data_IF_084830967359
#
_entry.id   IF_084830967359
#
_cell.length_a   1.000
_cell.length_b   1.000
_cell.length_c   1.000
_cell.angle_alpha   90.00
_cell.angle_beta   90.00
_cell.angle_gamma   90.00
#
_symmetry.space_group_name_H-M   'P 1'
#
loop_
_entity.id
_entity.type
_entity.pdbx_description
1 polymer ?
#
# COMPACT_ATOMS: atom_id res chain seq x y z
N UNK A 1 -21.13 7.27 -15.17
CA UNK A 1 -19.52 6.95 -14.95
C UNK A 1 -19.72 6.04 -13.38
N UNK A 2 -19.53 5.27 -13.94
CA UNK A 2 -19.00 4.09 -12.65
C UNK A 2 -18.19 4.51 -11.49
N UNK A 3 -18.45 3.83 -9.86
CA UNK A 3 -17.93 4.45 -9.02
C UNK A 3 -16.24 4.10 -9.11
N UNK A 4 -15.86 3.33 -9.18
CA UNK A 4 -14.48 2.55 -10.06
C UNK A 4 -14.22 3.66 -10.53
N UNK A 5 -14.74 4.00 -12.09
CA UNK A 5 -14.44 5.23 -12.72
C UNK A 5 -13.95 6.25 -12.10
N UNK A 6 -14.55 6.93 -11.17
CA UNK A 6 -14.61 8.19 -10.54
C UNK A 6 -13.88 7.88 -9.21
N UNK A 7 -13.51 6.90 -8.75
CA UNK A 7 -12.25 6.65 -8.02
C UNK A 7 -10.95 6.67 -9.06
N UNK A 8 -10.95 5.85 -10.10
CA UNK A 8 -9.53 6.37 -11.01
C UNK A 8 -9.04 7.55 -11.20
N UNK A 9 -10.63 8.45 -11.76
CA UNK A 9 -10.08 9.90 -11.73
C UNK A 9 -9.77 10.89 -10.78
N UNK A 10 -10.44 10.41 -9.36
CA UNK A 10 -9.93 11.00 -8.34
C UNK A 10 -8.18 10.74 -7.88
N UNK A 11 -7.87 9.93 -8.30
CA UNK A 11 -6.35 9.42 -7.91
C UNK A 11 -5.45 9.54 -8.78
N UNK A 12 -5.96 9.59 -10.31
CA UNK A 12 -5.03 10.19 -10.89
C UNK A 12 -4.90 12.01 -11.17
N UNK A 13 -5.78 12.52 -10.73
CA UNK A 13 -5.80 14.27 -9.83
C UNK A 13 -5.08 14.81 -9.34
N UNK A 14 -5.36 13.09 -8.01
CA UNK A 14 -4.65 13.09 -6.53
C UNK A 14 -3.46 12.96 -6.58
N UNK A 15 -2.35 12.16 -7.54
CA UNK A 15 -1.08 11.69 -7.95
C UNK A 15 -0.69 12.70 -8.77
N UNK A 16 -1.47 13.63 -9.81
CA UNK A 16 -0.76 14.26 -10.68
C UNK A 16 -0.17 15.80 -9.67
N UNK A 17 -1.24 15.60 -8.97
CA UNK A 17 -1.68 17.09 -8.56
C UNK A 17 -0.10 17.50 -7.56
N UNK A 18 0.27 15.82 -6.85
CA UNK A 18 1.00 16.13 -5.93
C UNK A 18 2.48 16.31 -6.58
N UNK A 19 2.27 15.44 -7.41
CA UNK A 19 3.59 15.09 -8.52
C UNK A 19 4.04 16.37 -9.22
N UNK A 20 2.94 17.10 -10.05
CA UNK A 20 3.32 18.32 -10.41
C UNK A 20 3.31 19.63 -9.25
N UNK A 21 3.03 19.56 -8.32
CA UNK A 21 3.44 20.31 -7.40
C UNK A 21 5.25 20.12 -6.68
N UNK A 22 5.27 18.88 -6.42
CA UNK A 22 6.79 18.38 -6.32
C UNK A 22 7.77 18.55 -7.43
N UNK A 23 7.37 18.59 -8.71
CA UNK A 23 8.43 18.91 -9.87
C UNK A 23 8.45 20.16 -9.92
N UNK A 24 7.38 21.02 -9.66
CA UNK A 24 7.60 22.87 -9.21
C UNK A 24 8.23 23.00 -8.26
N UNK A 25 8.05 22.09 -7.38
CA UNK A 25 8.96 23.17 -5.91
C UNK A 25 10.69 22.65 -6.41
N UNK A 26 11.28 21.63 -7.13
CA UNK A 26 12.22 21.04 -7.40
C UNK A 26 12.85 22.17 -8.41
N UNK A 27 12.46 22.37 -9.96
CA UNK A 27 12.58 23.41 -10.41
C UNK A 27 12.29 24.66 -10.04
N UNK A 28 11.36 25.29 -9.05
CA UNK A 28 11.93 26.56 -8.32
C UNK A 28 12.71 26.31 -7.20
N UNK A 29 13.31 25.65 -6.98
CA UNK A 29 14.03 25.79 -5.75
C UNK A 29 13.29 26.58 -4.51
N UNK A 30 12.08 26.18 -4.34
CA UNK A 30 11.14 26.83 -3.55
C UNK A 30 11.12 26.48 -2.14
N UNK A 31 11.24 25.09 -1.70
CA UNK A 31 12.12 24.74 -0.36
C UNK A 31 13.20 25.73 0.13
N UNK A 32 13.90 25.56 -0.61
CA UNK A 32 15.36 26.29 -0.23
C UNK A 32 14.94 27.69 -0.17
N UNK A 33 13.94 28.42 -0.46
CA UNK A 33 13.34 29.74 -0.18
C UNK A 33 12.78 29.99 0.95
N UNK A 34 11.92 28.92 1.44
CA UNK A 34 11.38 29.24 2.50
C UNK A 34 11.78 28.38 3.72
N UNK A 35 12.12 27.16 3.94
CA UNK A 35 12.68 26.65 4.82
C UNK A 35 14.16 26.93 5.13
N UNK A 36 14.50 26.59 6.27
CA UNK A 36 16.03 26.54 6.69
C UNK A 36 17.18 25.73 5.80
N UNK A 37 18.10 26.44 4.85
CA UNK A 37 18.91 25.44 4.10
C UNK A 37 20.34 25.03 4.92
N UNK A 38 20.34 25.88 6.49
CA UNK A 38 21.52 25.02 7.20
C UNK A 38 20.32 24.15 8.65
N UNK A 39 20.98 23.71 9.13
CA UNK A 39 20.69 22.95 9.99
C UNK A 39 20.90 23.68 11.51
N UNK A 40 19.27 23.40 12.01
CA UNK A 40 18.86 24.57 12.96
C UNK A 40 18.60 24.05 14.37
N UNK A 41 18.23 24.09 15.41
CA UNK A 41 17.56 23.94 16.42
C UNK A 41 16.73 22.96 16.40
N UNK A 42 16.70 21.57 17.45
CA UNK A 42 15.46 20.63 16.73
C UNK A 42 14.24 21.50 16.96
N UNK A 43 13.66 21.91 17.80
CA UNK A 43 12.39 22.30 18.00
C UNK A 43 11.77 23.38 16.51
N UNK A 44 13.07 24.14 16.10
CA UNK A 44 12.41 24.96 14.90
C UNK A 44 12.65 23.86 13.48
N UNK A 45 13.41 22.54 13.46
CA UNK A 45 13.42 21.43 12.51
C UNK A 45 11.86 20.96 12.36
N UNK A 46 11.22 20.51 14.02
CA UNK A 46 10.25 20.45 14.02
C UNK A 46 8.97 20.79 13.63
N UNK A 47 8.88 22.02 13.74
CA UNK A 47 8.01 23.27 13.72
C UNK A 47 8.12 23.02 11.92
N UNK A 48 9.42 23.39 11.60
CA UNK A 48 9.31 23.37 9.60
C UNK A 48 8.72 22.18 9.46
N UNK A 49 8.91 21.17 9.79
CA UNK A 49 8.49 19.65 8.99
C UNK A 49 7.25 19.49 9.62
N UNK A 50 6.47 19.64 10.49
CA UNK A 50 5.26 19.83 10.94
C UNK A 50 4.60 20.50 9.96
N UNK A 51 4.75 22.06 9.06
CA UNK A 51 4.50 22.94 8.46
C UNK A 51 4.37 22.51 7.56
N UNK A 52 5.49 21.51 6.99
CA UNK A 52 5.28 20.93 5.74
C UNK A 52 4.12 19.53 5.87
N UNK A 53 4.04 18.94 6.50
CA UNK A 53 3.32 17.83 6.47
C UNK A 53 1.81 18.51 6.66
N UNK A 54 1.31 19.46 7.21
CA UNK A 54 0.35 20.20 7.69
C UNK A 54 -0.19 20.78 5.76
N UNK A 55 0.73 21.41 5.41
CA UNK A 55 0.26 21.95 3.89
C UNK A 55 0.06 20.54 3.21
N UNK A 56 0.53 19.55 3.06
CA UNK A 56 0.67 18.38 2.85
C UNK A 56 -0.58 17.99 2.80
N UNK A 57 -1.65 18.15 4.22
CA UNK A 57 -2.61 17.62 4.36
C UNK A 57 -3.76 18.19 4.12
N UNK A 58 -3.61 19.57 4.25
CA UNK A 58 -4.43 20.95 3.55
C UNK A 58 -4.62 20.91 2.32
N UNK A 59 -3.75 20.49 1.45
CA UNK A 59 -3.72 20.26 -0.05
C UNK A 59 -4.22 18.93 -0.88
N UNK A 60 -4.19 18.21 0.42
CA UNK A 60 -5.14 16.73 0.32
C UNK A 60 -6.79 15.97 0.07
N UNK A 61 -7.14 17.78 1.81
CA UNK A 61 -8.28 17.35 2.22
C UNK A 61 -9.00 17.39 1.44
N UNK A 62 -9.68 18.28 0.08
CA UNK A 62 -10.71 18.51 -0.83
C UNK A 62 -11.10 17.02 -1.23
N UNK A 63 -9.62 16.73 -1.89
CA UNK A 63 -9.54 15.15 -2.49
C UNK A 63 -10.16 13.83 -1.47
N UNK A 64 -9.26 14.00 -0.43
CA UNK A 64 -9.96 12.87 0.83
C UNK A 64 -11.56 13.20 0.83
N UNK A 65 -11.93 14.30 1.48
CA UNK A 65 -13.85 14.42 1.84
C UNK A 65 -14.19 13.69 0.37
N UNK A 66 -13.94 14.16 -0.95
CA UNK A 66 -14.56 13.41 -2.48
C UNK A 66 -14.34 12.05 -1.84
N UNK A 67 -13.49 11.84 -1.96
CA UNK A 67 -12.96 10.00 -2.03
C UNK A 67 -13.14 9.09 -0.67
N UNK A 68 -13.41 9.67 0.29
CA UNK A 68 -14.01 8.86 1.31
C UNK A 68 -15.19 9.08 1.96
N UNK A 69 -15.67 10.31 1.24
CA UNK A 69 -17.18 10.56 2.11
C UNK A 69 -18.29 11.03 1.01
N UNK A 70 -17.79 11.90 0.23
CA UNK A 70 -18.72 12.35 -0.82
C UNK A 70 -19.11 11.30 -2.07
N UNK A 71 -17.87 10.39 -2.74
CA UNK A 71 -18.20 9.43 -3.99
C UNK A 71 -19.01 8.41 -3.05
N UNK A 72 -18.33 7.64 -1.89
CA UNK A 72 -19.14 6.78 -1.07
C UNK A 72 -20.47 6.37 -1.22
N UNK A 73 -21.43 8.05 -0.86
CA UNK A 73 -22.12 8.13 -0.11
C UNK A 73 -23.30 8.68 -1.61
N UNK A 74 -22.76 9.35 -2.69
CA UNK A 74 -23.30 9.28 -3.94
C UNK A 74 -23.73 8.26 -4.71
N UNK A 75 -23.17 6.89 -4.33
CA UNK A 75 -22.83 5.41 -5.73
C UNK A 75 -23.55 4.58 -4.55
N UNK A 76 -24.30 4.83 -3.35
CA UNK A 76 -24.68 3.93 -1.71
C UNK A 76 -23.93 3.35 -1.92
N UNK A 77 -22.97 3.31 -1.54
CA UNK A 77 -21.82 2.03 -1.60
C UNK A 77 -21.32 2.54 0.52
N UNK A 78 -21.71 3.79 0.97
CA UNK A 78 -21.86 4.16 1.95
C UNK A 78 -22.70 4.94 2.68
N UNK A 79 -23.58 4.63 3.74
CA UNK A 79 -24.25 5.29 4.77
C UNK A 79 -23.51 6.47 6.00
N UNK A 80 -22.72 5.98 5.47
CA UNK A 80 -21.51 6.89 6.68
C UNK A 80 -21.68 8.28 7.18
N UNK A 81 -22.35 8.74 8.36
CA UNK A 81 -22.56 10.02 8.70
C UNK A 81 -20.83 11.18 8.78
N UNK A 82 -21.16 12.04 8.02
CA UNK A 82 -19.90 13.26 8.15
C UNK A 82 -19.20 12.97 9.37
N UNK A 83 -19.85 12.93 10.42
CA UNK A 83 -18.88 12.95 11.69
C UNK A 83 -18.46 11.67 12.31
N UNK A 84 -19.16 10.90 11.97
CA UNK A 84 -18.26 9.03 11.75
C UNK A 84 -17.20 9.56 10.91
N UNK A 85 -17.45 9.52 9.18
CA UNK A 85 -16.33 9.57 8.73
C UNK A 85 -15.28 10.27 9.56
N UNK A 86 -15.43 11.63 9.96
CA UNK A 86 -14.60 12.63 10.41
C UNK A 86 -13.60 11.90 11.96
N UNK A 87 -14.74 11.32 12.37
CA UNK A 87 -14.25 10.42 13.81
C UNK A 87 -13.36 9.50 13.37
N UNK A 88 -12.95 8.85 12.06
CA UNK A 88 -12.09 8.01 11.80
C UNK A 88 -11.10 8.84 10.78
N UNK A 89 -11.11 9.25 9.95
CA UNK A 89 -10.41 10.19 9.20
C UNK A 89 -9.14 11.04 10.05
N UNK A 90 -9.73 11.72 11.02
CA UNK A 90 -8.95 12.80 11.74
C UNK A 90 -7.58 11.85 12.47
N UNK A 91 -7.86 10.80 13.45
CA UNK A 91 -6.94 10.80 14.53
C UNK A 91 -6.06 9.84 13.53
N UNK A 92 -6.28 8.69 11.82
CA UNK A 92 -5.12 8.45 10.80
C UNK A 92 -4.53 9.63 10.54
N UNK A 93 -5.17 10.70 9.91
CA UNK A 93 -4.53 11.38 9.48
C UNK A 93 -3.12 12.08 10.55
N UNK A 94 -3.98 12.55 11.64
CA UNK A 94 -3.07 13.15 12.42
C UNK A 94 -1.85 11.80 12.99
N UNK A 95 -2.46 10.55 13.05
CA UNK A 95 -1.02 9.55 13.13
C UNK A 95 0.23 9.54 11.74
N UNK A 96 -0.56 9.85 10.86
CA UNK A 96 0.12 9.72 9.68
C UNK A 96 1.20 11.66 9.67
N UNK A 97 0.70 12.25 9.96
CA UNK A 97 1.67 13.19 10.38
C UNK A 97 2.58 13.10 11.13
N UNK A 98 2.50 12.64 12.59
CA UNK A 98 3.03 12.27 12.96
C UNK A 98 4.21 11.90 13.24
N UNK A 99 3.57 10.18 12.42
CA UNK A 99 4.87 9.48 11.35
C UNK A 99 5.92 10.22 10.52
N UNK A 100 5.55 11.07 9.88
CA UNK A 100 6.18 12.19 8.90
C UNK A 100 7.08 12.80 9.21
N UNK A 101 6.58 13.76 10.48
CA UNK A 101 7.77 14.60 11.45
C UNK A 101 9.07 13.34 12.21
N UNK A 102 8.26 12.40 12.87
CA UNK A 102 9.08 11.64 13.44
C UNK A 102 10.80 11.35 12.27
N UNK A 103 9.62 10.18 10.92
CA UNK A 103 10.59 10.06 10.35
C UNK A 103 11.78 11.10 9.83
N UNK A 104 10.97 12.13 9.37
CA UNK A 104 11.73 13.58 8.78
C UNK A 104 13.14 14.05 9.79
N UNK A 105 12.66 13.91 10.94
CA UNK A 105 13.63 14.60 12.42
C UNK A 105 14.60 13.07 12.04
N UNK A 106 14.12 11.98 12.21
CA UNK A 106 14.93 10.54 12.32
C UNK A 106 15.77 11.00 11.37
N UNK A 107 15.74 11.04 10.37
CA UNK A 107 16.32 11.50 9.07
C UNK A 107 17.40 12.59 9.15
N UNK A 108 16.73 13.51 9.40
CA UNK A 108 17.97 14.72 9.57
C UNK A 108 18.53 14.17 10.51
N UNK A 109 18.60 13.85 11.82
CA UNK A 109 19.55 13.93 12.99
C UNK A 109 20.43 12.63 12.74
N UNK A 110 19.85 11.87 12.22
CA UNK A 110 21.02 10.82 11.91
C UNK A 110 22.37 11.05 11.00
N UNK A 111 21.31 12.12 9.70
CA UNK A 111 22.84 11.89 8.78
C UNK A 111 23.26 13.16 9.12
N UNK A 112 22.99 14.25 10.18
CA UNK A 112 23.59 15.04 10.57
C UNK A 112 24.93 14.42 11.21
N UNK A 113 25.01 13.45 12.29
CA UNK A 113 25.87 12.28 12.66
C UNK A 113 26.54 11.75 11.73
N UNK A 114 26.00 11.29 11.57
CA UNK A 114 26.86 9.80 10.41
C UNK A 114 27.14 9.60 9.08
N UNK A 115 26.05 10.80 8.43
CA UNK A 115 25.83 11.32 6.78
C UNK A 115 24.42 10.50 6.17
N UNK A 116 25.41 9.40 5.12
CA UNK A 116 24.46 9.16 4.15
C UNK A 116 24.00 7.92 5.11
N UNK A 117 24.98 6.88 5.67
CA UNK A 117 24.72 5.83 6.88
C UNK A 117 23.52 6.27 7.24
N UNK A 118 24.07 7.21 8.16
CA UNK A 118 22.74 7.70 9.19
C UNK A 118 21.26 8.01 8.35
N UNK A 119 20.81 8.66 7.20
CA UNK A 119 20.01 8.18 6.50
C UNK A 119 19.61 7.42 6.15
N UNK A 120 19.76 6.20 5.61
CA UNK A 120 19.48 4.24 5.30
C UNK A 120 19.27 3.88 6.87
N UNK A 121 19.85 4.18 8.07
CA UNK A 121 19.55 3.47 9.00
C UNK A 121 18.42 4.71 9.22
N UNK A 122 18.26 5.37 9.50
CA UNK A 122 16.49 6.02 9.63
C UNK A 122 15.47 5.35 8.88
N UNK A 123 15.72 5.18 7.75
CA UNK A 123 14.54 4.91 7.16
C UNK A 123 14.43 3.68 7.00
N UNK A 124 15.69 2.58 7.47
CA UNK A 124 15.33 1.15 7.72
C UNK A 124 14.49 0.67 8.85
N UNK A 125 15.28 1.68 9.95
CA UNK A 125 14.09 1.61 10.98
C UNK A 125 12.54 2.36 10.84
N UNK A 126 12.86 3.11 10.32
CA UNK A 126 11.23 3.82 9.66
C UNK A 126 10.30 2.83 9.49
N UNK A 127 11.18 2.18 8.27
CA UNK A 127 10.44 0.69 8.16
C UNK A 127 10.01 -0.37 8.72
N UNK A 128 10.57 -0.82 9.71
CA UNK A 128 10.56 -1.69 10.79
C UNK A 128 9.31 -1.44 11.27
N UNK A 129 9.19 0.08 11.69
CA UNK A 129 8.28 0.93 12.63
C UNK A 129 6.68 0.63 11.91
N UNK A 130 6.97 1.40 10.69
CA UNK A 130 6.03 1.43 10.07
C UNK A 130 5.39 -0.82 10.09
N UNK A 131 6.23 -1.41 9.68
CA UNK A 131 5.42 -2.76 9.53
C UNK A 131 5.78 -3.27 11.12
N UNK A 132 6.08 -2.43 12.03
CA UNK A 132 5.20 -3.40 13.66
C UNK A 132 4.06 -2.98 13.76
N UNK A 133 3.86 -1.34 13.43
CA UNK A 133 2.31 -0.81 13.67
C UNK A 133 1.48 -1.01 12.81
N UNK A 134 1.30 -1.80 11.86
CA UNK A 134 0.47 -1.86 10.88
C UNK A 134 -0.03 -3.57 11.27
N UNK A 135 1.48 -4.41 11.39
CA UNK A 135 0.90 -5.38 12.21
C UNK A 135 0.24 -5.42 13.48
N UNK A 136 0.58 -4.56 14.69
CA UNK A 136 -0.18 -4.56 15.88
C UNK A 136 -1.55 -3.96 15.89
N UNK A 137 -1.69 -2.78 14.87
CA UNK A 137 -3.24 -2.66 14.02
C UNK A 137 -4.09 -3.56 14.06
N UNK A 138 -3.36 -4.25 13.27
CA UNK A 138 -4.05 -5.32 12.31
C UNK A 138 -4.62 -6.34 13.60
N UNK A 139 -3.87 -6.79 14.38
CA UNK A 139 -4.05 -8.05 15.21
C UNK A 139 -5.00 -7.43 15.90
N UNK A 140 -4.57 -6.03 16.64
CA UNK A 140 -5.80 -5.82 17.96
C UNK A 140 -7.24 -5.90 17.11
N UNK A 141 -7.63 -6.29 15.99
CA UNK A 141 -9.19 -6.42 15.12
C UNK A 141 -8.98 -7.38 14.97
N UNK A 142 -8.36 -9.00 15.51
CA UNK A 142 -8.43 -10.23 15.22
C UNK A 142 -10.38 -10.45 16.35
N UNK A 143 -11.18 -11.13 15.07
CA UNK A 143 -12.08 -12.06 15.49
C UNK A 143 -11.61 -13.60 16.08
N UNK A 144 -12.05 -13.63 17.39
CA UNK A 144 -11.42 -15.14 17.98
C UNK A 144 -13.02 -15.47 18.14
N UNK A 145 -14.05 -16.31 17.09
CA UNK A 145 -15.02 -16.86 17.42
C UNK A 145 -15.47 -18.67 16.86
N UNK A 146 -15.98 -19.17 17.87
CA UNK A 146 -16.52 -20.32 17.26
C UNK A 146 -16.34 -20.79 15.92
N UNK A 147 -17.43 -20.14 15.55
CA UNK A 147 -17.49 -20.04 14.07
C UNK A 147 -16.70 -19.50 13.35
N UNK A 148 -16.20 -18.84 13.32
CA UNK A 148 -14.94 -18.43 12.61
C UNK A 148 -14.12 -19.50 12.35
N UNK A 149 -13.28 -20.34 13.54
CA UNK A 149 -12.50 -21.28 13.54
C UNK A 149 -13.11 -22.36 12.73
N UNK A 150 -14.37 -22.77 12.92
CA UNK A 150 -15.02 -23.94 12.30
C UNK A 150 -14.92 -23.71 10.68
N UNK A 151 -15.16 -22.59 10.04
CA UNK A 151 -14.83 -21.92 8.50
C UNK A 151 -13.45 -22.25 8.30
N UNK A 152 -12.56 -21.76 9.04
CA UNK A 152 -11.28 -21.82 8.54
C UNK A 152 -11.14 -23.33 8.52
N UNK A 153 -11.60 -24.01 8.94
CA UNK A 153 -11.07 -25.36 9.31
C UNK A 153 -11.09 -26.35 8.16
N UNK A 154 -12.63 -26.11 7.74
CA UNK A 154 -13.41 -26.34 6.34
C UNK A 154 -12.50 -25.70 5.36
N UNK A 155 -12.52 -25.00 5.23
CA UNK A 155 -11.30 -24.41 3.91
C UNK A 155 -9.97 -24.78 4.15
N UNK A 156 -9.31 -24.64 5.36
CA UNK A 156 -7.90 -25.53 5.40
C UNK A 156 -8.05 -27.21 4.63
N UNK A 157 -9.15 -27.92 5.25
CA UNK A 157 -9.52 -29.00 4.83
C UNK A 157 -9.10 -29.21 3.41
N UNK A 158 -10.00 -28.26 2.99
CA UNK A 158 -10.01 -27.93 1.33
C UNK A 158 -8.84 -28.37 0.32
N UNK A 159 -8.09 -27.61 1.08
CA UNK A 159 -6.35 -27.06 0.97
C UNK A 159 -5.23 -28.03 0.84
N UNK A 160 -5.38 -29.23 1.60
CA UNK A 160 -4.54 -30.13 1.84
C UNK A 160 -4.63 -31.16 0.94
N UNK A 161 -5.60 -31.58 -0.32
CA UNK A 161 -5.17 -32.55 -1.05
C UNK A 161 -4.29 -31.55 -2.39
N UNK A 162 -4.14 -30.02 -2.37
CA UNK A 162 -3.25 -29.15 -2.80
C UNK A 162 -1.68 -29.45 -2.82
N UNK A 163 -1.78 -30.35 -1.37
CA UNK A 163 -0.41 -29.74 -0.92
C UNK A 163 0.47 -29.16 -0.32
N UNK A 164 -0.23 -27.68 -0.21
CA UNK A 164 -0.06 -26.38 -0.15
C UNK A 164 0.36 -26.25 1.63
N UNK A 165 1.02 -26.33 2.31
CA UNK A 165 0.95 -25.61 3.34
C UNK A 165 0.48 -24.74 3.86
N UNK A 166 -0.25 -24.40 4.84
CA UNK A 166 -1.36 -23.04 5.04
C UNK A 166 -0.59 -22.57 6.03
N UNK A 167 0.20 -20.93 6.17
CA UNK A 167 0.48 -20.14 7.29
C UNK A 167 -0.68 -20.27 8.49
N UNK A 168 -0.33 -20.01 9.88
CA UNK A 168 -1.68 -19.24 10.32
C UNK A 168 -2.71 -17.95 10.28
N UNK A 169 -3.46 -18.27 9.77
CA UNK A 169 -4.71 -17.59 9.35
C UNK A 169 -5.25 -16.44 10.53
N UNK A 170 -5.97 -15.67 10.46
CA UNK A 170 -6.38 -14.62 11.75
C UNK A 170 -7.44 -14.10 10.78
N UNK A 171 -8.38 -14.11 11.50
CA UNK A 171 -10.07 -13.61 11.17
C UNK A 171 -10.10 -12.15 11.63
N UNK A 172 -9.74 -10.63 10.77
CA UNK A 172 -10.36 -9.62 11.90
C UNK A 172 -11.07 -8.81 11.27
N UNK A 173 -11.96 -8.21 11.99
CA UNK A 173 -13.14 -7.16 11.73
C UNK A 173 -12.34 -5.90 11.06
N UNK A 174 -13.35 -5.53 9.97
CA UNK A 174 -12.90 -3.93 9.28
C UNK A 174 -13.99 -3.57 8.87
N UNK A 175 -14.36 -2.46 8.97
CA UNK A 175 -15.60 -1.71 8.85
C UNK A 175 -15.68 -1.20 6.97
N UNK A 176 -14.15 -0.90 6.06
CA UNK A 176 -14.54 -0.66 4.43
C UNK A 176 -14.21 -1.89 4.19
N UNK A 177 -15.26 -2.04 2.92
CA UNK A 177 -15.65 -3.52 2.37
C UNK A 177 -14.41 -3.65 1.73
N UNK A 178 -13.80 -2.73 0.93
CA UNK A 178 -12.79 -2.77 -0.23
C UNK A 178 -11.30 -3.22 0.27
N UNK A 179 -11.29 -3.39 2.19
CA UNK A 179 -10.39 -4.18 2.73
C UNK A 179 -10.38 -5.65 2.35
N UNK A 180 -9.35 -6.31 1.38
CA UNK A 180 -9.07 -7.52 1.28
C UNK A 180 -8.41 -8.47 2.16
N UNK A 181 -7.85 -8.42 3.64
CA UNK A 181 -6.90 -9.05 4.19
C UNK A 181 -5.48 -8.78 3.39
N UNK A 182 -4.97 -9.90 3.65
CA UNK A 182 -3.35 -10.26 3.00
C UNK A 182 -2.47 -11.19 4.14
N UNK A 183 -1.28 -10.44 3.54
CA UNK A 183 -0.18 -11.03 4.48
C UNK A 183 0.62 -10.29 5.33
N UNK A 184 1.17 -10.51 6.74
CA UNK A 184 1.89 -9.65 7.66
C UNK A 184 2.92 -11.03 8.00
N UNK A 185 3.92 -9.99 8.44
CA UNK A 185 5.20 -10.42 9.35
C UNK A 185 6.02 -11.31 8.41
N UNK A 186 6.97 -11.77 8.36
CA UNK A 186 7.54 -12.47 7.32
C UNK A 186 8.18 -13.93 7.29
N UNK A 187 8.98 -15.42 6.25
CA UNK A 187 9.54 -16.34 6.81
C UNK A 187 8.40 -16.93 7.44
N UNK A 188 8.43 -17.89 8.85
CA UNK A 188 7.87 -18.89 9.32
C UNK A 188 6.78 -17.78 10.40
N UNK A 189 6.78 -16.72 10.26
CA UNK A 189 6.59 -16.00 11.24
C UNK A 189 5.08 -15.08 10.17
N UNK A 190 4.97 -15.58 8.82
CA UNK A 190 3.82 -15.04 8.63
C UNK A 190 2.57 -15.59 8.66
N UNK A 191 1.62 -14.44 8.60
CA UNK A 191 0.31 -14.65 8.72
C UNK A 191 -0.37 -14.39 7.67
N UNK A 192 -1.63 -15.12 7.51
CA UNK A 192 -2.57 -15.26 6.39
C UNK A 192 -3.86 -13.91 7.49
N UNK A 193 -4.11 -12.93 6.69
CA UNK A 193 -5.54 -12.00 7.11
C UNK A 193 -6.32 -12.21 6.48
N UNK A 194 -7.58 -12.79 7.06
CA UNK A 194 -9.18 -12.51 6.25
C UNK A 194 -9.67 -11.76 7.20
N UNK A 195 -10.56 -11.06 6.04
CA UNK A 195 -11.88 -10.11 6.69
C UNK A 195 -12.91 -11.23 7.08
N UNK A 196 -13.25 -11.03 8.29
CA UNK A 196 -14.64 -11.69 8.95
C UNK A 196 -15.63 -11.79 7.73
N UNK A 197 -16.25 -11.28 6.95
CA UNK A 197 -17.07 -10.97 6.11
C UNK A 197 -16.87 -12.25 4.99
N UNK A 198 -15.30 -12.24 4.90
CA UNK A 198 -15.12 -13.68 3.69
C UNK A 198 -15.23 -15.33 4.31
N UNK A 199 -15.84 -15.16 4.81
CA UNK A 199 -16.21 -15.82 6.14
C UNK A 199 -17.58 -16.92 5.76
N UNK A 200 -18.93 -15.83 4.91
CA UNK A 200 -19.59 -15.96 4.12
C UNK A 200 -19.34 -16.37 2.36
N UNK A 201 -18.40 -16.54 2.21
CA UNK A 201 -17.98 -17.06 1.18
C UNK A 201 -18.11 -18.60 0.77
N UNK A 202 -18.69 -18.89 -0.56
CA UNK A 202 -18.40 -20.47 -0.65
C UNK A 202 -17.23 -21.04 -0.38
N UNK A 203 -17.00 -21.99 0.18
CA UNK A 203 -15.98 -22.66 1.33
C UNK A 203 -14.51 -22.88 0.16
N UNK A 204 -14.92 -22.98 -1.11
CA UNK A 204 -13.97 -23.78 -2.12
C UNK A 204 -13.34 -22.22 -2.15
N UNK A 205 -14.19 -20.73 -2.76
CA UNK A 205 -13.91 -20.00 -2.93
C UNK A 205 -12.82 -19.36 -1.42
N UNK A 206 -13.21 -19.36 -0.49
CA UNK A 206 -12.52 -19.39 1.01
C UNK A 206 -10.98 -19.82 0.49
N UNK A 207 -11.13 -21.46 0.56
CA UNK A 207 -10.14 -22.08 0.27
C UNK A 207 -8.90 -21.60 -0.56
N UNK A 208 -9.44 -21.13 -1.58
CA UNK A 208 -8.56 -20.94 -2.83
C UNK A 208 -8.01 -19.01 -2.68
N UNK A 209 -9.09 -18.42 -1.99
CA UNK A 209 -8.23 -17.14 -1.10
C UNK A 209 -7.23 -17.34 -0.65
N UNK A 210 -7.09 -18.44 0.40
CA UNK A 210 -6.25 -18.63 1.16
C UNK A 210 -4.66 -19.20 0.45
N UNK A 211 -5.25 -19.74 0.30
CA UNK A 211 -4.25 -21.18 -0.96
C UNK A 211 -3.38 -19.99 -1.73
N UNK A 212 -4.03 -19.50 -2.22
CA UNK A 212 -3.26 -18.00 -2.99
C UNK A 212 -1.49 -17.19 -2.09
N UNK A 213 -2.58 -16.99 -1.18
CA UNK A 213 -1.87 -16.10 -0.08
C UNK A 213 -0.77 -17.20 0.49
N UNK A 214 -1.02 -18.40 1.21
CA UNK A 214 -0.01 -19.37 1.41
C UNK A 214 0.90 -19.40 0.03
N UNK A 215 0.60 -19.88 -0.88
CA UNK A 215 1.58 -19.96 -2.07
C UNK A 215 2.56 -18.56 -2.42
N UNK A 216 1.90 -17.60 -2.24
CA UNK A 216 2.71 -16.31 -2.10
C UNK A 216 3.77 -16.41 -1.30
N UNK A 217 3.41 -17.27 0.12
CA UNK A 217 4.34 -16.83 1.23
C UNK A 217 5.56 -18.25 0.91
N UNK A 218 5.17 -19.84 0.45
CA UNK A 218 5.39 -20.81 0.59
C UNK A 218 6.69 -20.65 -0.46
N UNK A 219 6.05 -19.95 -1.47
CA UNK A 219 7.23 -19.59 -3.02
C UNK A 219 8.10 -18.24 -3.02
N UNK A 220 8.29 -17.93 -1.69
CA UNK A 220 9.00 -16.63 -1.30
C UNK A 220 8.59 -15.23 -2.59
N UNK A 221 7.51 -15.08 -2.88
CA UNK A 221 6.91 -14.43 -3.64
C UNK A 221 7.16 -12.93 -3.07
N UNK A 222 6.25 -13.26 -1.67
CA UNK A 222 5.74 -12.28 -1.02
C UNK A 222 7.32 -11.61 -0.74
N UNK A 223 7.95 -12.77 0.35
CA UNK A 223 9.65 -12.00 0.62
C UNK A 223 10.07 -11.23 -0.20
N UNK A 224 10.68 -12.10 -1.37
CA UNK A 224 10.74 -11.35 -2.70
C UNK A 224 10.30 -9.56 -3.06
N UNK A 225 8.90 -9.87 -2.78
CA UNK A 225 7.85 -8.40 -3.20
C UNK A 225 8.42 -7.43 -2.07
N UNK A 226 8.49 -7.66 -0.83
CA UNK A 226 8.72 -7.13 0.09
C UNK A 226 10.25 -6.22 -0.10
N UNK A 227 11.32 -7.02 -0.56
CA UNK A 227 12.55 -7.07 -0.52
C UNK A 227 12.46 -5.67 -1.44
N UNK A 228 11.83 -6.18 -2.57
CA UNK A 228 12.05 -5.01 -3.77
C UNK A 228 11.23 -3.77 -3.52
N UNK A 229 10.43 -3.79 -2.87
CA UNK A 229 9.82 -2.77 -2.41
C UNK A 229 10.65 -1.77 -1.59
N UNK A 230 11.42 -2.29 -0.41
CA UNK A 230 12.28 -2.02 0.37
C UNK A 230 13.84 -1.71 -0.63
N UNK A 231 14.57 -1.95 -1.00
CA UNK A 231 15.45 -1.44 -1.85
C UNK A 231 14.70 -0.17 -2.96
N UNK A 232 13.88 -0.76 -3.80
CA UNK A 232 13.06 0.81 -4.45
C UNK A 232 13.58 2.38 -3.77
N UNK A 233 12.41 1.88 -2.17
CA UNK A 233 12.69 3.14 -1.47
C UNK A 233 14.29 3.57 -0.75
N UNK A 234 14.84 2.83 -0.99
CA UNK A 234 16.30 3.12 -0.56
C UNK A 234 17.07 3.49 -1.63
N UNK A 235 16.98 3.19 -2.76
CA UNK A 235 17.30 3.60 -3.62
C UNK A 235 17.25 5.04 -4.43
N UNK A 236 15.75 5.05 -4.31
CA UNK A 236 15.26 5.82 -4.96
C UNK A 236 15.54 6.82 -3.68
N UNK A 237 15.24 7.23 -2.78
CA UNK A 237 15.24 8.19 -1.91
C UNK A 237 16.87 9.16 -1.72
N UNK A 238 17.73 7.81 -1.61
CA UNK A 238 19.42 8.17 -1.90
C UNK A 238 19.61 8.92 -2.94
N UNK A 239 19.30 8.39 -4.25
CA UNK A 239 19.48 9.21 -5.41
C UNK A 239 18.93 10.57 -5.52
N UNK A 240 17.72 10.51 -5.31
CA UNK A 240 17.42 11.96 -4.85
C UNK A 240 17.93 13.10 -3.98
N UNK A 241 18.54 12.50 -3.11
CA UNK A 241 19.79 13.25 -2.08
C UNK A 241 20.72 13.89 -2.79
N UNK A 242 20.80 13.21 -3.58
CA UNK A 242 21.92 14.28 -4.83
C UNK A 242 21.89 15.14 -5.75
N UNK A 243 20.69 15.43 -5.82
CA UNK A 243 19.68 16.34 -6.72
C UNK A 243 19.86 17.82 -6.33
N UNK A 244 20.30 18.37 -7.31
CA UNK A 244 20.72 19.78 -6.94
C UNK A 244 19.33 20.70 -6.03
N UNK A 245 20.84 21.09 -4.47
CA UNK A 245 19.55 21.92 -3.96
C UNK A 245 18.87 20.69 -2.63
N UNK A 246 18.80 19.47 -2.70
CA UNK A 246 18.89 18.44 -2.37
C UNK A 246 19.64 18.80 -1.08
N UNK A 247 19.28 17.47 0.13
CA UNK A 247 20.43 16.76 0.90
C UNK A 247 19.60 16.37 2.52
N UNK A 248 20.30 16.14 3.29
CA UNK A 248 19.61 15.34 4.15
C UNK A 248 20.02 15.57 5.66
N UNK A 249 20.59 17.29 5.73
CA UNK A 249 21.26 17.64 6.92
C UNK A 249 20.90 18.80 7.67
N UNK A 250 19.68 19.49 6.40
CA UNK A 250 18.44 20.45 6.79
C UNK A 250 17.67 20.01 5.98
N UNK A 251 16.46 21.47 6.83
CA UNK A 251 15.09 20.65 6.06
C UNK A 251 14.58 21.38 4.84
N UNK A 252 15.26 22.05 4.54
CA UNK A 252 15.00 22.12 3.22
C UNK A 252 15.76 21.74 2.15
N UNK A 253 16.51 20.80 2.41
CA UNK A 253 17.58 19.85 1.73
C UNK A 253 16.86 18.33 1.43
N UNK A 254 16.42 18.30 2.66
CA UNK A 254 15.21 16.89 2.90
C UNK A 254 14.06 17.00 2.15
N UNK A 255 13.12 18.50 2.31
CA UNK A 255 12.28 18.38 1.70
C UNK A 255 12.48 18.91 0.01
N UNK A 256 13.54 19.31 -0.52
CA UNK A 256 14.03 18.80 -1.97
C UNK A 256 13.75 17.49 -2.10
N UNK A 257 14.94 16.59 -1.05
CA UNK A 257 14.88 15.36 -1.36
C UNK A 257 13.42 14.48 -1.64
N UNK A 258 12.43 14.58 -0.87
CA UNK A 258 10.92 14.22 -0.67
C UNK A 258 10.31 14.68 -2.00
N UNK A 259 10.59 15.87 -2.50
CA UNK A 259 9.99 15.98 -3.75
C UNK A 259 10.74 15.21 -5.08
N UNK A 260 11.73 15.09 -4.96
CA UNK A 260 12.54 14.14 -5.86
C UNK A 260 12.13 13.02 -6.08
N UNK A 261 11.95 12.08 -4.51
CA UNK A 261 11.30 11.34 -4.21
C UNK A 261 9.78 10.76 -4.46
N UNK A 262 9.23 12.10 -4.34
CA UNK A 262 7.64 12.19 -4.93
C UNK A 262 7.47 11.74 -6.55
N UNK A 263 8.85 12.32 -7.28
CA UNK A 263 8.64 11.73 -8.86
C UNK A 263 9.23 10.85 -8.96
N UNK A 264 10.33 10.34 -8.44
CA UNK A 264 10.53 8.49 -8.67
C UNK A 264 9.52 7.75 -7.63
N UNK A 265 8.68 7.88 -6.77
CA UNK A 265 7.70 7.19 -6.30
C UNK A 265 6.64 6.90 -7.65
N UNK A 266 6.75 7.99 -8.48
CA UNK A 266 5.77 8.03 -9.35
C UNK A 266 5.89 7.08 -10.54
N UNK A 267 7.32 7.25 -10.90
CA UNK A 267 8.25 6.16 -11.87
C UNK A 267 7.63 4.44 -11.19
N UNK A 268 7.76 4.51 -9.82
CA UNK A 268 7.00 3.22 -9.25
C UNK A 268 5.46 2.72 -9.28
N UNK A 269 4.74 4.02 -9.60
CA UNK A 269 3.38 3.80 -9.98
C UNK A 269 3.18 2.93 -10.99
N UNK A 270 4.11 4.38 -12.16
CA UNK A 270 3.83 3.01 -13.80
C UNK A 270 4.93 2.12 -14.07
N UNK A 271 5.69 1.82 -13.52
CA UNK A 271 6.56 0.59 -13.25
C UNK A 271 5.98 -0.98 -12.45
N UNK A 272 5.90 -0.66 -11.33
CA UNK A 272 5.72 -1.85 -10.02
C UNK A 272 4.61 -2.27 -10.67
N UNK A 273 3.46 -2.34 -11.10
CA UNK A 273 2.12 -2.41 -10.83
C UNK A 273 2.49 -3.92 -11.77
N UNK A 274 3.28 -3.82 -13.04
CA UNK A 274 3.51 -4.71 -13.88
C UNK A 274 4.25 -6.45 -13.31
N UNK A 275 5.49 -5.76 -12.28
CA UNK A 275 5.84 -6.84 -11.48
C UNK A 275 5.03 -7.42 -10.51
N UNK A 276 3.77 -6.55 -9.95
CA UNK A 276 3.04 -7.26 -9.20
C UNK A 276 2.07 -8.46 -9.53
N UNK A 277 1.72 -8.18 -11.10
CA UNK A 277 0.35 -8.63 -11.68
C UNK A 277 1.59 -10.00 -11.78
N UNK A 278 2.10 -9.99 -12.36
CA UNK A 278 3.12 -11.07 -12.94
C UNK A 278 3.43 -12.14 -11.96
N UNK A 279 3.37 -11.39 -10.75
CA UNK A 279 3.45 -12.34 -9.00
C UNK A 279 1.96 -13.04 -9.14
N UNK A 280 1.11 -12.03 -8.93
CA UNK A 280 -0.13 -12.88 -9.02
C UNK A 280 -0.14 -14.03 -9.82
N UNK A 281 -0.26 -13.64 -11.42
CA UNK A 281 -0.37 -15.13 -12.60
C UNK A 281 0.28 -15.78 -12.08
N UNK A 282 1.95 -15.70 -11.70
CA UNK A 282 2.49 -16.99 -11.25
C UNK A 282 1.58 -17.55 -9.74
N UNK A 283 1.95 -17.18 -9.51
CA UNK A 283 1.19 -17.44 -7.91
C UNK A 283 -0.21 -18.77 -8.16
N UNK A 284 -1.19 -17.79 -9.64
CA UNK A 284 -2.48 -19.02 -9.83
C UNK A 284 -1.87 -20.02 -10.19
N UNK A 285 -0.67 -19.66 -11.73
CA UNK A 285 -0.01 -20.39 -12.32
C UNK A 285 0.39 -22.30 -11.82
N UNK A 286 1.18 -21.85 -10.30
CA UNK A 286 1.66 -22.87 -9.40
C UNK A 286 0.69 -23.17 -8.31
N UNK A 287 -0.48 -22.23 -8.11
CA UNK A 287 -2.22 -23.62 -7.76
C UNK A 287 -2.86 -24.68 -8.53
N UNK A 288 -2.20 -23.97 -9.93
CA UNK A 288 -3.15 -24.96 -11.10
C UNK A 288 -2.04 -26.36 -11.13
N UNK A 289 -0.76 -26.20 -10.99
CA UNK A 289 0.33 -27.16 -11.11
C UNK A 289 0.07 -27.90 -9.85
N UNK A 290 -0.32 -27.13 -8.64
CA UNK A 290 -0.80 -28.28 -7.41
C UNK A 290 -2.29 -28.77 -7.17
N UNK A 291 -3.20 -28.79 -8.22
CA UNK A 291 -4.34 -29.17 -8.03
C UNK A 291 -5.31 -28.19 -8.37
N UNK A 292 -5.44 -27.23 -7.95
CA UNK A 292 -6.60 -26.17 -7.89
C UNK A 292 -7.10 -25.71 -8.96
N UNK A 293 -8.68 -25.97 -9.27
CA UNK A 293 -9.37 -26.07 -10.70
C UNK A 293 -8.89 -24.21 -11.05
N UNK A 294 -9.07 -23.83 -12.55
CA UNK A 294 -8.50 -22.38 -12.78
C UNK A 294 -9.62 -21.61 -12.65
N UNK A 295 -10.75 -22.53 -12.82
CA UNK A 295 -12.47 -21.62 -13.10
C UNK A 295 -12.72 -21.60 -11.33
N UNK A 296 -12.13 -22.07 -10.53
CA UNK A 296 -12.32 -21.69 -9.04
C UNK A 296 -11.17 -20.12 -9.03
N UNK A 297 -9.90 -20.30 -9.16
CA UNK A 297 -9.57 -19.50 -9.27
C UNK A 297 -9.72 -17.97 -9.93
N UNK A 298 -10.80 -18.34 -11.11
CA UNK A 298 -11.31 -17.27 -11.81
C UNK A 298 -12.69 -16.64 -10.91
N UNK A 299 -13.24 -17.69 -10.32
CA UNK A 299 -14.26 -17.45 -9.60
C UNK A 299 -14.20 -16.40 -8.19
N UNK A 300 -12.96 -16.88 -7.97
CA UNK A 300 -12.56 -16.45 -6.53
C UNK A 300 -12.31 -14.57 -7.27
N UNK A 301 -11.32 -14.71 -8.00
CA UNK A 301 -11.10 -13.29 -8.32
C UNK A 301 -11.99 -12.41 -8.55
N UNK A 302 -13.13 -12.93 -9.42
CA UNK A 302 -14.67 -12.05 -10.22
C UNK A 302 -14.96 -11.98 -8.49
N UNK A 303 -15.16 -12.49 -7.84
CA UNK A 303 -15.33 -12.60 -6.24
C UNK A 303 -14.70 -11.45 -5.48
N UNK A 304 -13.94 -11.19 -5.21
CA UNK A 304 -12.98 -10.36 -4.90
C UNK A 304 -13.15 -9.59 -5.36
N UNK A 305 -12.87 -8.79 -6.30
CA UNK A 305 -13.04 -7.45 -7.51
C UNK A 305 -14.33 -6.99 -6.97
N UNK A 306 -15.38 -7.37 -6.95
CA UNK A 306 -16.69 -6.93 -6.92
C UNK A 306 -16.89 -6.70 -5.47
N UNK A 307 -15.75 -6.74 -4.53
CA UNK A 307 -15.78 -6.18 -3.30
C UNK A 307 -15.03 -5.21 -3.48
N UNK A 308 -14.11 -4.90 -4.24
CA UNK A 308 -13.03 -3.83 -4.40
C UNK A 308 -13.76 -2.60 -5.34
N UNK A 309 -13.67 -2.90 -6.54
CA UNK A 309 -13.40 -2.24 -7.89
C UNK A 309 -14.79 -2.11 -8.34
N UNK A 310 -15.46 -3.51 -8.47
CA UNK A 310 -16.37 -3.64 -9.18
C UNK A 310 -16.28 -3.31 -10.70
N UNK A 311 -15.03 -3.84 -11.22
CA UNK A 311 -14.74 -3.75 -12.96
C UNK A 311 -14.15 -5.27 -12.81
N UNK A 312 -14.43 -5.91 -13.45
CA UNK A 312 -13.41 -7.48 -13.17
C UNK A 312 -12.52 -7.44 -14.55
N UNK A 313 -13.00 -6.57 -15.49
CA UNK A 313 -12.72 -6.51 -17.12
C UNK A 313 -12.30 -5.11 -17.17
N UNK A 314 -11.17 -4.56 -17.71
CA UNK A 314 -10.63 -3.61 -17.50
C UNK A 314 -9.55 -3.72 -19.06
N UNK A 315 -9.73 -2.05 -19.69
CA UNK A 315 -8.79 -2.01 -20.82
C UNK A 315 -7.17 -2.11 -20.30
N UNK A 316 -6.49 -2.96 -21.17
CA UNK A 316 -5.11 -3.38 -20.93
C UNK A 316 -4.15 -2.34 -20.55
N UNK A 317 -4.29 -1.09 -21.20
CA UNK A 317 -3.38 0.19 -20.63
C UNK A 317 -3.77 0.42 -19.42
N UNK A 318 -5.38 0.82 -19.23
CA UNK A 318 -5.45 0.84 -18.01
C UNK A 318 -5.09 0.21 -16.37
N UNK A 319 -5.42 -1.10 -17.09
CA UNK A 319 -4.58 -2.35 -15.93
C UNK A 319 -3.13 -2.08 -15.55
N UNK A 320 -2.49 -1.94 -17.46
CA UNK A 320 -1.35 -1.88 -16.76
C UNK A 320 -0.94 -1.01 -16.28
N UNK A 321 -1.09 0.89 -16.37
CA UNK A 321 -1.38 1.75 -15.19
C UNK A 321 -1.07 1.84 -14.36
N UNK A 322 -2.65 1.42 -13.86
CA UNK A 322 -2.98 1.79 -12.47
C UNK A 322 -3.72 0.26 -12.09
N UNK A 323 -3.64 -0.53 -12.26
CA UNK A 323 -3.91 -1.89 -11.54
C UNK A 323 -2.96 -3.01 -11.38
N UNK A 324 -1.97 -3.28 -10.19
CA UNK A 324 -1.55 -3.88 -9.75
C UNK A 324 -2.01 -5.65 -9.12
N UNK A 325 -3.40 -5.94 -9.79
CA UNK A 325 -4.34 -6.60 -9.71
C UNK A 325 -3.70 -7.13 -11.23
N UNK A 326 -4.41 -8.56 -11.59
CA UNK A 326 -4.66 -8.84 -13.29
C UNK A 326 -6.48 -8.94 -13.12
N UNK A 327 -6.69 -8.59 -14.17
CA UNK A 327 -8.09 -8.88 -15.04
C UNK A 327 -8.28 -10.46 -14.88
N UNK A 328 -9.75 -10.69 -14.58
CA UNK A 328 -10.32 -12.04 -13.98
C UNK A 328 -9.79 -12.91 -15.40
N UNK A 329 -10.31 -12.31 -16.82
CA UNK A 329 -9.52 -13.12 -18.18
C UNK A 329 -8.59 -13.11 -17.94
N UNK A 330 -7.74 -12.66 -17.77
CA UNK A 330 -5.84 -12.48 -18.15
C UNK A 330 -5.74 -13.82 -17.02
N UNK A 331 -6.31 -14.51 -16.21
CA UNK A 331 -5.64 -15.53 -15.01
C UNK A 331 -6.07 -16.65 -15.69
N UNK A 332 -6.85 -17.14 -16.86
CA UNK A 332 -6.71 -18.47 -17.47
C UNK A 332 -5.87 -18.45 -18.58
N UNK A 333 -4.86 -17.45 -18.20
CA UNK A 333 -3.64 -17.86 -19.64
C UNK A 333 -2.31 -19.15 -19.09
N UNK A 334 -2.49 -20.08 -20.18
CA UNK A 334 -1.84 -20.90 -19.70
C UNK A 334 0.07 -20.43 -19.88
N UNK A 335 0.54 -18.99 -20.78
CA UNK A 335 1.29 -18.19 -21.51
C UNK A 335 2.41 -18.26 -20.00
N UNK A 336 3.61 -18.72 -20.47
CA UNK A 336 4.16 -18.45 -19.44
C UNK A 336 4.95 -17.14 -19.48
N UNK A 337 4.93 -16.67 -17.31
CA UNK A 337 5.21 -15.21 -17.22
C UNK A 337 6.30 -15.12 -17.46
N UNK A 338 6.70 -13.70 -18.54
CA UNK A 338 7.83 -13.30 -18.33
C UNK A 338 8.27 -12.46 -18.02
N UNK A 339 9.83 -12.25 -17.27
CA UNK A 339 9.97 -10.84 -16.53
C UNK A 339 10.22 -11.42 -14.78
N UNK A 340 10.37 -9.82 -14.40
CA UNK A 340 10.38 -10.15 -12.85
C UNK A 340 8.26 -10.11 -12.46
N UNK A 341 8.81 -11.08 -11.50
CA UNK A 341 7.86 -11.47 -10.60
C UNK A 341 7.37 -11.59 -9.13
N UNK A 342 6.77 -10.79 -8.40
CA UNK A 342 6.69 -10.49 -7.25
C UNK A 342 5.52 -10.28 -6.78
N UNK A 343 5.41 -10.65 -5.25
CA UNK A 343 3.53 -10.59 -4.86
C UNK A 343 3.50 -8.98 -4.45
N UNK A 344 2.78 -8.36 -4.64
CA UNK A 344 1.97 -7.14 -4.77
C UNK A 344 3.31 -5.73 -4.18
N UNK A 345 4.76 -5.92 -4.56
CA UNK A 345 5.77 -4.92 -5.03
C UNK A 345 4.54 -3.33 -5.02
N UNK A 346 4.00 -3.09 -5.70
CA UNK A 346 3.42 -1.66 -5.99
C UNK A 346 2.77 -1.28 -4.46
N UNK A 347 1.38 -1.95 -4.08
CA UNK A 347 0.99 -1.48 -3.14
C UNK A 347 2.44 -1.51 -1.35
N UNK A 348 3.14 -2.37 -1.64
CA UNK A 348 4.11 -2.34 -0.51
C UNK A 348 5.42 -1.72 -0.61
N UNK A 349 5.75 -1.02 -2.10
CA UNK A 349 6.44 0.43 -1.90
C UNK A 349 5.61 1.42 -1.61
N UNK A 350 4.30 1.54 -1.66
CA UNK A 350 4.03 2.98 -1.40
C UNK A 350 3.36 2.86 0.11
N UNK A 351 3.47 2.05 0.91
CA UNK A 351 3.21 1.52 2.01
C UNK A 351 4.91 2.10 2.75
N UNK A 352 5.91 1.76 2.16
CA UNK A 352 6.91 1.59 2.82
C UNK A 352 7.60 2.96 2.57
N UNK A 353 7.04 3.50 1.43
CA UNK A 353 7.35 5.09 1.58
C UNK A 353 7.06 5.89 2.28
N UNK A 354 5.96 5.92 3.37
CA UNK A 354 5.95 6.35 4.72
C UNK A 354 7.50 6.80 4.84
N UNK A 355 8.35 5.86 5.63
CA UNK A 355 9.48 6.01 6.06
C UNK A 355 10.66 7.04 5.49
N UNK A 356 10.29 7.14 4.13
CA UNK A 356 10.97 8.06 3.53
C UNK A 356 9.89 9.83 3.51
N UNK A 357 8.82 9.62 4.17
CA UNK A 357 7.93 10.64 4.07
C UNK A 357 7.25 10.60 2.76
N UNK A 358 7.02 9.62 1.69
CA UNK A 358 6.77 9.55 0.46
C UNK A 358 4.90 9.95 0.11
N UNK A 359 4.27 11.23 0.15
CA UNK A 359 3.50 11.77 -0.03
C UNK A 359 2.31 11.04 -0.53
N UNK A 360 2.65 10.35 -1.82
CA UNK A 360 1.98 9.61 -2.98
C UNK A 360 1.00 8.62 -2.46
N UNK A 361 1.28 7.61 -1.08
CA UNK A 361 0.55 6.57 -1.46
C UNK A 361 -0.60 6.73 -0.57
N UNK A 362 -1.39 8.06 -0.13
CA UNK A 362 -2.73 8.92 -0.01
C UNK A 362 -2.99 9.04 -0.71
N UNK A 363 -2.23 9.56 -2.11
CA UNK A 363 -3.40 10.08 -3.36
C UNK A 363 -3.60 9.13 -3.92
N UNK A 364 -3.36 7.45 -3.88
CA UNK A 364 -3.80 6.93 -5.27
C UNK A 364 -5.19 6.47 -5.42
N UNK A 365 -5.87 6.02 -6.07
CA UNK A 365 -7.21 5.89 -6.11
C UNK A 365 -8.19 4.75 -5.16
N UNK A 366 -7.37 4.09 -4.68
CA UNK A 366 -7.83 3.01 -3.71
C UNK A 366 -7.62 3.82 -2.29
N UNK A 367 -6.69 4.71 -2.14
CA UNK A 367 -6.56 5.24 -0.65
C UNK A 367 -6.95 6.71 -0.27
N UNK A 368 -7.19 7.16 -1.43
CA UNK A 368 -7.27 9.03 -1.30
C UNK A 368 -9.13 8.77 -0.38
N UNK A 369 -9.10 9.51 1.17
CA UNK A 369 -9.98 9.37 1.89
C UNK A 369 -10.33 7.94 2.53
N UNK A 370 -9.61 7.35 2.58
CA UNK A 370 -10.06 5.62 2.91
C UNK A 370 -8.87 5.55 4.00
N UNK A 371 -8.49 6.43 5.11
CA UNK A 371 -7.77 5.57 6.14
C UNK A 371 -7.58 4.51 6.18
N UNK A 372 -8.56 3.56 6.27
CA UNK A 372 -7.95 1.79 6.61
C UNK A 372 -7.90 1.27 5.78
N UNK A 373 -7.38 1.52 4.18
CA UNK A 373 -6.72 1.05 3.28
C UNK A 373 -5.28 1.59 3.62
N UNK A 374 -4.82 2.68 3.86
CA UNK A 374 -3.41 3.63 3.78
C UNK A 374 -2.29 2.16 4.25
N UNK A 375 -2.38 1.49 5.13
CA UNK A 375 -1.81 0.21 5.58
C UNK A 375 -0.97 -0.48 4.29
N UNK A 376 -1.81 -0.90 3.51
CA UNK A 376 -1.76 -1.20 1.56
C UNK A 376 -1.14 -2.86 1.92
N UNK A 377 -1.76 -3.61 2.91
CA UNK A 377 -1.62 -4.97 2.96
C UNK A 377 -1.64 -5.61 1.38
N UNK A 378 -0.12 -6.50 1.55
CA UNK A 378 -0.07 -7.29 0.23
C UNK A 378 -1.54 -8.51 0.07
N UNK A 379 -2.68 -7.60 -0.96
CA UNK A 379 -3.69 -8.46 -0.90
C UNK A 379 -3.45 -8.60 -2.53
N UNK A 380 -4.29 -9.74 -3.09
CA UNK A 380 -4.91 -9.77 -4.58
C UNK A 380 -6.16 -9.82 -4.71
#
# INVERSE_FOLDING_TARGET
>A
MTYARSRLWLGITGVGSVVTLATFSLVSGLPNRLLSVEPTSFGRELIQLASVAALFVLWLLPLDFLGGFWLPKRFRKSDESLGSWLAGYGPAVLAQSFLFVLFGNLILQLSQALGSVGAVLAISSGVLLCLLIRNLWILQRQVNSETSAKTLLVATAMIQPWGIFVPHTVVVSHRDIGFTGGIIGLGKRAKIIIPERWLSFPPEQLATAIARRAMAINSGSYSRGLAIAFMWNIVGFMSCALLPGAGLTSVAGLVMTICGFTVWSFLGLLLLPTVSRNGSLKIDQLLVQQGTPAELISQTAFQLDQLQDGEPERPAFIEAIFHPVPNVSSRNGSDPIKGLAAWNVARTTLFLSWACMGFLSRSVHCNVGRPELWAMLPTD
#
